data_IF_735737951293
#
_entry.id   IF_735737951293
#
_cell.length_a   1.000
_cell.length_b   1.000
_cell.length_c   1.000
_cell.angle_alpha   90.00
_cell.angle_beta   90.00
_cell.angle_gamma   90.00
#
_symmetry.space_group_name_H-M   'P 1'
#
loop_
_entity.id
_entity.type
_entity.pdbx_description
1 polymer ?
#
# COMPACT_ATOMS: atom_id res chain seq x y z
N UNK A 1 -6.19 -45.05 -12.73
CA UNK A 1 -5.01 -44.43 -13.16
C UNK A 1 -5.42 -42.99 -11.78
N UNK A 2 -4.88 -42.75 -10.87
CA UNK A 2 -5.35 -42.06 -9.73
C UNK A 2 -4.22 -40.68 -9.75
N UNK A 3 -5.19 -39.74 -10.56
CA UNK A 3 -4.33 -38.46 -10.62
C UNK A 3 -3.57 -38.06 -9.45
N UNK A 4 -2.51 -38.03 -9.39
CA UNK A 4 -1.96 -36.88 -7.97
C UNK A 4 -1.74 -35.92 -7.74
N UNK A 5 -2.77 -35.15 -7.71
CA UNK A 5 -2.64 -33.97 -7.29
C UNK A 5 -1.50 -33.29 -6.48
N UNK A 6 -0.52 -32.69 -7.86
CA UNK A 6 0.94 -32.10 -7.07
C UNK A 6 0.31 -30.56 -6.24
N UNK A 7 0.24 -30.60 -4.76
CA UNK A 7 -0.30 -29.49 -4.38
C UNK A 7 0.90 -28.65 -4.07
N UNK A 8 0.82 -27.74 -4.87
CA UNK A 8 2.44 -26.98 -4.95
C UNK A 8 2.22 -25.94 -3.18
N UNK A 9 3.35 -27.02 -2.89
CA UNK A 9 3.27 -26.05 -1.61
C UNK A 9 3.76 -24.37 -1.71
N UNK A 10 2.89 -23.74 -1.06
CA UNK A 10 3.01 -22.54 -0.82
C UNK A 10 4.96 -22.03 -0.05
N UNK A 11 5.59 -21.62 -0.66
CA UNK A 11 7.02 -21.10 -0.38
C UNK A 11 6.56 -19.84 0.38
N UNK A 12 7.16 -19.73 1.73
CA UNK A 12 7.60 -18.52 2.16
C UNK A 12 7.79 -17.49 1.54
N UNK A 13 8.18 -16.48 1.02
CA UNK A 13 9.02 -15.46 0.38
C UNK A 13 9.24 -14.72 0.93
N UNK A 14 10.67 -14.38 1.49
CA UNK A 14 10.91 -13.30 2.54
C UNK A 14 10.72 -11.75 1.90
N UNK A 15 10.34 -10.87 2.44
CA UNK A 15 10.49 -9.69 1.79
C UNK A 15 12.00 -9.30 1.50
N UNK A 16 12.11 -8.54 0.01
CA UNK A 16 13.37 -8.18 -0.01
C UNK A 16 13.16 -7.01 -1.02
N UNK A 17 13.40 -5.96 -0.61
CA UNK A 17 13.66 -4.33 -1.66
C UNK A 17 15.00 -4.11 -2.17
N UNK A 18 15.29 -4.48 -3.36
CA UNK A 18 15.97 -4.57 -4.69
C UNK A 18 16.90 -4.95 -3.83
N UNK A 19 16.87 -6.45 -3.99
CA UNK A 19 17.49 -7.47 -3.43
C UNK A 19 17.84 -7.54 -1.95
N UNK A 20 17.81 -6.66 -1.36
CA UNK A 20 18.22 -6.54 0.09
C UNK A 20 17.10 -6.59 0.89
N UNK A 21 17.55 -7.63 2.34
CA UNK A 21 16.09 -8.41 3.40
C UNK A 21 15.89 -7.02 4.23
N UNK A 22 14.87 -7.63 4.45
CA UNK A 22 13.86 -6.33 5.32
C UNK A 22 14.64 -5.73 6.92
N UNK A 23 15.36 -6.92 7.54
CA UNK A 23 16.33 -6.71 8.29
C UNK A 23 17.25 -6.29 7.90
N UNK A 24 17.93 -6.26 6.74
CA UNK A 24 18.90 -5.22 6.55
C UNK A 24 19.00 -4.21 6.23
N UNK A 25 17.78 -3.67 5.61
CA UNK A 25 17.28 -2.36 5.30
C UNK A 25 16.71 -1.73 6.47
N UNK A 26 16.72 -2.15 7.30
CA UNK A 26 16.48 -1.61 8.93
C UNK A 26 18.14 -0.73 9.72
N UNK A 27 19.02 -2.00 9.35
CA UNK A 27 19.85 -1.32 9.91
C UNK A 27 21.23 -0.43 9.20
N UNK A 28 19.87 -0.21 7.88
CA UNK A 28 20.93 0.97 7.12
C UNK A 28 21.00 2.01 7.55
N UNK A 29 21.90 2.88 7.04
CA UNK A 29 22.31 4.13 7.33
C UNK A 29 21.16 5.03 6.15
N UNK A 30 20.87 5.70 6.19
CA UNK A 30 19.88 6.87 5.35
C UNK A 30 20.67 6.83 4.26
N UNK A 31 21.65 7.02 4.32
CA UNK A 31 22.92 7.63 2.83
C UNK A 31 22.80 6.16 2.14
N UNK A 32 22.69 5.08 2.71
CA UNK A 32 23.13 3.31 2.17
C UNK A 32 21.35 3.54 1.40
N UNK A 33 20.36 3.54 2.23
CA UNK A 33 19.11 3.73 2.05
C UNK A 33 18.89 4.52 0.35
N UNK A 34 19.49 6.19 0.57
CA UNK A 34 19.30 6.88 -0.50
C UNK A 34 19.63 6.09 -1.66
N UNK A 35 20.64 5.11 -1.26
CA UNK A 35 21.38 4.64 -3.24
C UNK A 35 20.02 3.71 -3.80
N UNK A 36 19.78 3.11 -2.62
CA UNK A 36 18.63 1.98 -3.37
C UNK A 36 17.19 2.84 -3.65
N UNK A 37 17.08 4.06 -3.26
CA UNK A 37 15.73 4.62 -3.95
C UNK A 37 15.97 5.62 -5.75
N UNK A 38 14.87 5.59 -5.86
CA UNK A 38 14.58 6.39 -7.12
C UNK A 38 15.15 7.72 -7.05
N UNK A 39 15.49 8.79 -7.90
CA UNK A 39 15.98 9.89 -8.00
C UNK A 39 15.26 10.94 -7.19
N UNK A 40 14.13 10.58 -7.36
CA UNK A 40 12.98 11.96 -6.51
C UNK A 40 13.19 11.16 -5.08
N UNK A 41 13.15 10.17 -4.96
CA UNK A 41 13.50 9.83 -3.30
C UNK A 41 14.50 10.23 -2.84
N UNK A 42 15.69 10.28 -3.12
CA UNK A 42 17.00 10.46 -3.32
C UNK A 42 16.77 11.64 -2.76
N UNK A 43 16.33 12.59 -3.91
CA UNK A 43 16.70 13.82 -3.68
C UNK A 43 15.71 14.62 -2.16
N UNK A 44 14.34 14.22 -2.12
CA UNK A 44 13.73 14.07 -0.97
C UNK A 44 14.22 14.39 0.38
N UNK A 45 15.47 12.78 0.05
CA UNK A 45 15.81 12.34 1.66
C UNK A 45 17.08 13.09 1.82
N UNK A 46 18.04 13.76 0.68
CA UNK A 46 19.38 14.48 0.90
C UNK A 46 18.30 15.72 1.67
N UNK A 47 17.10 16.17 1.50
CA UNK A 47 16.94 17.62 1.87
C UNK A 47 16.89 17.23 3.11
N UNK A 48 16.56 16.32 3.94
CA UNK A 48 16.10 15.91 4.87
C UNK A 48 15.34 15.45 5.24
N UNK A 49 13.94 14.76 6.54
CA UNK A 49 13.16 15.28 7.05
C UNK A 49 12.52 16.44 7.90
N UNK A 50 11.32 16.54 6.82
CA UNK A 50 10.73 17.78 8.04
C UNK A 50 10.16 17.44 9.33
N UNK A 51 10.02 18.65 10.24
CA UNK A 51 9.34 18.15 11.53
C UNK A 51 8.12 17.52 11.66
N UNK A 52 7.03 17.80 10.64
CA UNK A 52 5.88 17.15 11.00
C UNK A 52 6.09 15.70 10.25
N UNK A 53 6.83 15.73 9.40
CA UNK A 53 7.33 13.68 8.91
C UNK A 53 8.06 13.04 10.04
N UNK A 54 8.91 13.73 10.92
CA UNK A 54 9.66 13.22 11.61
C UNK A 54 8.30 12.99 12.86
N UNK A 55 7.54 13.33 13.39
CA UNK A 55 6.71 13.31 14.42
C UNK A 55 6.09 12.42 14.27
N UNK A 56 5.41 11.94 12.40
CA UNK A 56 4.70 11.17 11.95
C UNK A 56 5.70 9.77 12.52
N UNK A 57 6.69 10.02 12.39
CA UNK A 57 7.67 8.27 12.30
C UNK A 57 7.43 7.87 14.02
N UNK A 58 7.69 9.21 14.93
CA UNK A 58 8.09 8.98 15.91
C UNK A 58 6.66 8.15 16.76
N UNK A 59 5.10 8.94 16.18
CA UNK A 59 3.68 8.15 16.46
C UNK A 59 3.77 6.75 16.05
N UNK A 60 4.36 6.58 14.68
CA UNK A 60 4.17 4.85 14.19
C UNK A 60 4.92 4.37 14.96
N UNK A 61 6.48 4.61 15.80
CA UNK A 61 7.21 3.80 15.95
C UNK A 61 6.94 3.46 17.97
N UNK A 62 5.59 4.93 18.37
CA UNK A 62 4.93 4.36 19.46
C UNK A 62 3.76 3.46 19.55
N UNK A 63 3.30 4.20 18.40
CA UNK A 63 2.18 2.69 18.32
C UNK A 63 2.62 1.35 18.07
N UNK A 64 4.03 1.14 17.33
CA UNK A 64 4.18 -0.20 17.01
C UNK A 64 4.77 -0.79 18.14
N UNK A 65 4.98 0.06 19.16
CA UNK A 65 5.96 -0.33 20.10
C UNK A 65 4.32 -0.69 21.65
N UNK A 66 3.57 -0.29 21.43
CA UNK A 66 2.40 -0.34 22.38
C UNK A 66 1.12 -1.08 21.60
N UNK A 67 1.60 -1.41 20.70
CA UNK A 67 0.81 -2.75 20.13
C UNK A 67 1.26 -3.81 20.97
N UNK A 68 0.12 -5.25 21.36
CA UNK A 68 -0.21 -6.34 22.02
C UNK A 68 0.77 -7.31 20.61
N UNK A 69 1.63 -8.37 21.01
CA UNK A 69 1.73 -9.13 19.98
C UNK A 69 0.25 -9.74 19.40
N UNK A 70 0.75 -10.12 18.19
CA UNK A 70 -0.10 -10.65 17.31
C UNK A 70 -1.56 -10.02 16.61
N UNK A 71 -1.22 -8.71 17.50
CA UNK A 71 -2.49 -7.51 16.87
C UNK A 71 -1.76 -6.17 16.16
N UNK A 72 -3.00 -5.63 15.37
CA UNK A 72 -2.13 -4.70 14.21
C UNK A 72 -2.05 -3.24 15.32
N UNK A 73 -1.29 -2.75 15.14
CA UNK A 73 -1.09 -1.38 15.56
C UNK A 73 -2.25 -0.52 15.21
N UNK A 74 -2.28 0.54 16.45
CA UNK A 74 -3.11 1.42 15.91
C UNK A 74 -3.01 2.45 15.06
N UNK A 75 -3.94 3.10 14.26
CA UNK A 75 -4.17 3.53 12.72
C UNK A 75 -3.45 5.02 13.19
N UNK A 76 -2.82 5.57 12.54
CA UNK A 76 -2.10 7.37 12.74
C UNK A 76 -2.76 7.41 12.11
N UNK A 77 -3.45 8.46 12.02
CA UNK A 77 -3.99 9.58 11.18
C UNK A 77 -3.11 10.48 10.53
N UNK A 78 -2.88 10.72 9.63
CA UNK A 78 -2.10 12.04 9.11
C UNK A 78 -2.73 12.42 7.34
N UNK A 79 -2.10 13.63 7.37
CA UNK A 79 -2.53 14.44 5.92
C UNK A 79 -1.31 14.36 4.95
N UNK A 80 -0.03 13.94 5.80
CA UNK A 80 0.82 13.88 4.99
C UNK A 80 0.95 12.95 3.71
N UNK A 81 0.56 12.83 2.58
CA UNK A 81 0.68 12.30 1.67
C UNK A 81 1.59 12.03 0.96
N UNK A 82 2.26 13.80 0.88
CA UNK A 82 3.79 13.21 0.34
C UNK A 82 5.17 12.79 1.36
N UNK A 83 4.58 11.71 2.14
CA UNK A 83 5.57 11.39 2.65
C UNK A 83 6.14 9.87 1.99
N UNK A 84 7.60 9.70 2.10
CA UNK A 84 8.18 8.30 1.34
C UNK A 84 8.07 7.41 2.29
N UNK A 85 7.70 6.54 2.20
CA UNK A 85 7.59 4.70 2.88
C UNK A 85 8.94 4.66 3.08
N UNK A 86 9.48 4.27 4.30
CA UNK A 86 10.07 4.12 4.55
C UNK A 86 10.43 2.52 4.68
N UNK A 87 11.50 1.88 5.00
CA UNK A 87 11.36 0.54 5.77
C UNK A 87 10.69 0.63 7.75
N UNK A 88 11.16 1.47 7.71
CA UNK A 88 10.51 1.28 9.43
C UNK A 88 9.60 1.47 9.82
N UNK A 89 8.84 2.37 8.87
CA UNK A 89 7.29 1.96 8.61
C UNK A 89 6.17 0.74 8.27
N UNK A 90 7.26 -0.34 7.81
CA UNK A 90 6.81 -1.61 7.69
C UNK A 90 6.14 -2.03 8.90
N UNK A 91 4.66 -2.85 8.97
CA UNK A 91 3.77 -2.97 10.03
C UNK A 91 3.15 -2.28 10.40
N UNK A 92 3.08 -0.86 10.14
CA UNK A 92 2.50 -0.23 10.50
C UNK A 92 0.91 0.23 10.07
N UNK A 93 0.22 0.88 10.73
CA UNK A 93 -1.39 1.26 10.35
C UNK A 93 -1.39 2.59 10.32
N UNK A 94 -1.60 3.27 9.03
CA UNK A 94 -1.74 5.01 8.57
C UNK A 94 -2.76 5.15 7.95
N UNK A 95 -3.28 5.95 8.30
CA UNK A 95 -4.93 6.79 7.92
C UNK A 95 -4.29 8.04 7.17
N UNK A 96 -4.45 7.63 5.79
CA UNK A 96 -4.04 8.96 5.00
C UNK A 96 -5.32 8.90 4.33
N UNK A 97 -5.43 10.88 4.58
CA UNK A 97 -6.53 11.76 4.28
C UNK A 97 -6.72 11.77 2.86
N UNK A 98 -7.53 11.79 2.44
CA UNK A 98 -8.07 12.00 0.39
C UNK A 98 -8.88 13.02 0.27
N UNK A 99 -9.14 14.21 1.31
CA UNK A 99 -9.77 14.93 0.82
C UNK A 99 -11.13 15.00 1.28
N UNK A 100 -11.43 13.76 1.77
CA UNK A 100 -13.18 13.49 2.68
C UNK A 100 -12.78 12.87 3.53
N UNK A 101 -12.25 11.62 3.44
CA UNK A 101 -11.94 10.52 4.36
C UNK A 101 -10.59 10.31 4.53
N UNK A 102 -10.33 9.49 5.83
CA UNK A 102 -9.13 8.82 6.51
C UNK A 102 -8.61 7.12 5.23
N UNK A 103 -8.33 7.13 4.80
CA UNK A 103 -8.25 5.89 3.86
C UNK A 103 -7.70 5.03 5.06
N UNK A 104 -7.69 4.06 5.62
CA UNK A 104 -6.15 3.21 6.63
C UNK A 104 -5.61 2.11 5.11
N UNK A 105 -4.59 2.52 5.29
CA UNK A 105 -3.07 1.73 4.67
C UNK A 105 -2.11 0.86 5.41
N UNK A 106 -2.42 -0.63 5.90
CA UNK A 106 -1.52 -0.79 6.22
C UNK A 106 -0.52 -1.40 5.34
N UNK A 107 1.15 -0.76 5.82
CA UNK A 107 1.97 -0.69 5.29
C UNK A 107 2.71 -2.28 5.69
N UNK A 108 2.60 -3.18 4.51
CA UNK A 108 3.27 -4.41 4.23
C UNK A 108 4.28 -4.54 3.65
N UNK A 109 5.85 -4.86 4.44
CA UNK A 109 6.45 -6.00 4.31
C UNK A 109 6.40 -6.86 3.77
N UNK A 110 6.32 -7.71 2.28
CA UNK A 110 5.59 -8.86 2.05
C UNK A 110 5.21 -9.77 2.59
N UNK A 111 4.12 -9.72 3.12
CA UNK A 111 3.95 -10.98 3.84
C UNK A 111 3.13 -12.16 2.40
N UNK A 112 3.11 -13.38 2.27
CA UNK A 112 2.37 -14.11 1.63
C UNK A 112 1.26 -13.78 1.39
N UNK A 113 0.62 -13.71 -0.40
CA UNK A 113 -0.70 -12.94 -0.86
C UNK A 113 -1.82 -13.52 0.33
N UNK A 114 -2.34 -12.18 1.27
CA UNK A 114 -3.85 -12.57 1.78
C UNK A 114 -4.99 -12.14 0.73
N UNK A 115 -5.13 -13.14 0.01
CA UNK A 115 -6.28 -12.57 -1.08
C UNK A 115 -7.21 -11.59 -0.17
N UNK A 116 -6.98 -10.14 0.05
CA UNK A 116 -8.15 -9.48 -0.21
C UNK A 116 -8.93 -9.33 -1.12
N UNK A 117 -10.30 -9.95 -0.52
CA UNK A 117 -11.16 -9.95 -1.95
C UNK A 117 -10.93 -8.97 -3.08
N UNK A 118 -10.80 -9.62 -4.02
CA UNK A 118 -10.81 -9.28 -5.68
C UNK A 118 -12.25 -8.92 -6.08
N UNK A 119 -12.91 -7.98 -5.85
CA UNK A 119 -13.94 -7.83 -6.88
C UNK A 119 -13.70 -7.99 -7.68
N UNK A 120 -14.87 -8.73 -8.29
CA UNK A 120 -14.05 -9.42 -9.93
C UNK A 120 -13.95 -7.65 -10.71
N UNK A 121 -12.63 -7.74 -11.43
CA UNK A 121 -12.22 -6.86 -12.49
C UNK A 121 -11.06 -6.50 -12.78
N UNK A 122 -10.47 -5.97 -11.39
CA UNK A 122 -9.57 -5.86 -11.63
C UNK A 122 -8.33 -6.38 -11.91
N UNK A 123 -7.61 -6.34 -12.78
CA UNK A 123 -5.99 -6.81 -13.31
C UNK A 123 -5.18 -7.21 -11.71
N UNK A 124 -4.46 -8.60 -11.55
CA UNK A 124 -3.54 -8.87 -10.58
C UNK A 124 -2.43 -7.91 -10.80
N UNK A 125 -2.71 -6.51 -10.10
CA UNK A 125 -1.39 -5.60 -10.13
C UNK A 125 -0.71 -6.00 -8.75
N UNK A 126 0.34 -6.95 -9.44
CA UNK A 126 1.02 -7.26 -8.11
C UNK A 126 1.26 -6.12 -7.09
N UNK A 127 1.00 -6.26 -5.61
CA UNK A 127 1.08 -4.80 -5.09
C UNK A 127 2.22 -4.55 -5.18
N UNK A 128 2.74 -3.72 -5.87
CA UNK A 128 4.16 -3.12 -5.70
C UNK A 128 5.21 -2.73 -4.27
N UNK A 129 6.08 -3.23 -3.90
CA UNK A 129 6.54 -3.30 -2.48
C UNK A 129 6.35 -1.55 -2.27
N UNK A 130 5.91 -1.64 -1.26
CA UNK A 130 5.46 -0.04 -0.59
C UNK A 130 6.40 0.77 -0.42
N UNK A 131 8.13 0.20 0.13
CA UNK A 131 9.08 1.10 0.57
C UNK A 131 8.96 2.03 -0.79
N UNK A 132 9.28 3.18 -1.05
CA UNK A 132 9.95 4.20 -2.11
C UNK A 132 9.09 5.02 -2.42
N UNK A 133 7.63 4.43 -2.13
CA UNK A 133 6.47 5.27 -2.97
C UNK A 133 6.24 6.01 -1.72
N UNK A 134 5.00 6.92 -2.07
CA UNK A 134 4.89 8.19 -1.19
C UNK A 134 3.33 7.27 -0.90
N UNK A 135 2.49 7.90 0.39
CA UNK A 135 1.41 7.30 1.25
C UNK A 135 0.54 7.85 0.31
N UNK A 136 0.03 8.98 -0.76
CA UNK A 136 -0.77 9.50 -1.38
C UNK A 136 -1.14 8.42 -2.08
N UNK A 137 -0.49 8.15 -2.55
CA UNK A 137 -0.32 6.89 -4.20
C UNK A 137 -1.27 5.92 -3.72
N UNK A 138 -1.57 5.74 -2.16
CA UNK A 138 -2.32 4.55 -1.49
C UNK A 138 -3.57 5.05 -1.07
N UNK A 139 -4.07 6.09 -1.12
CA UNK A 139 -5.25 6.82 -0.90
C UNK A 139 -5.60 7.59 -1.94
N UNK A 140 -6.34 6.97 -3.19
CA UNK A 140 -6.83 7.75 -4.14
C UNK A 140 -8.07 8.90 -4.36
N UNK A 141 -7.93 10.17 -4.52
CA UNK A 141 -8.53 11.11 -3.91
C UNK A 141 -10.18 11.42 -5.00
N UNK A 142 -10.06 10.67 -6.05
CA UNK A 142 -10.71 10.44 -6.75
C UNK A 142 -11.82 9.32 -6.66
N UNK A 143 -13.23 9.12 -6.83
CA UNK A 143 -13.94 8.17 -7.34
C UNK A 143 -13.98 7.24 -8.60
N UNK A 144 -13.18 6.40 -8.77
CA UNK A 144 -13.59 5.36 -10.37
C UNK A 144 -14.93 5.32 -10.79
N UNK A 145 -14.59 5.67 -12.01
CA UNK A 145 -16.06 6.04 -12.88
C UNK A 145 -16.30 4.74 -12.84
N UNK A 146 -17.83 3.90 -12.35
CA UNK A 146 -18.60 3.02 -12.97
C UNK A 146 -19.36 2.99 -14.24
N UNK A 147 -18.90 2.53 -15.18
CA UNK A 147 -19.78 2.83 -16.62
C UNK A 147 -20.64 1.61 -16.04
N UNK A 148 -21.91 2.44 -16.51
CA UNK A 148 -23.43 1.36 -16.54
C UNK A 148 -22.76 0.00 -17.76
N UNK A 149 -23.87 -0.67 -17.68
CA UNK A 149 -23.96 -2.05 -18.77
C UNK A 149 -24.20 -1.45 -19.98
N UNK A 150 -23.37 -1.49 -20.73
CA UNK A 150 -24.03 -1.44 -22.20
C UNK A 150 -25.29 -1.92 -22.70
N UNK A 151 -26.27 -1.20 -23.14
CA UNK A 151 -27.82 -1.65 -23.23
C UNK A 151 -29.01 -0.51 -22.79
N UNK A 152 -29.99 -1.31 -22.79
CA UNK A 152 -30.89 -0.13 -22.57
C UNK A 152 -30.86 0.47 -21.16
N UNK A 153 -31.24 1.87 -20.86
CA UNK A 153 -30.56 2.82 -19.70
C UNK A 153 -29.93 3.11 -20.39
N UNK A 154 -28.42 3.23 -20.44
CA UNK A 154 -27.20 3.69 -21.23
C UNK A 154 -26.79 4.89 -21.78
N UNK A 155 -28.18 5.27 -22.05
CA UNK A 155 -28.72 6.87 -22.43
C UNK A 155 -29.42 7.51 -22.39
N UNK A 156 -29.72 8.56 -21.64
CA UNK A 156 -31.00 9.55 -21.81
C UNK A 156 -32.19 8.98 -22.62
N UNK A 157 -31.82 8.79 -24.07
CA UNK A 157 -32.46 8.61 -25.25
C UNK A 157 -33.21 6.78 -24.87
N UNK A 158 -32.54 5.96 -24.42
CA UNK A 158 -33.43 4.70 -24.22
C UNK A 158 -34.53 4.61 -23.17
N UNK A 159 -34.98 5.36 -23.14
CA UNK A 159 -36.57 5.63 -22.43
C UNK A 159 -37.90 4.65 -22.88
N UNK A 160 -37.22 4.03 -24.40
CA UNK A 160 -38.25 3.96 -25.80
C UNK A 160 -38.14 2.60 -25.73
N UNK A 161 -38.52 1.81 -25.17
CA UNK A 161 -38.00 0.14 -24.85
C UNK A 161 -39.24 -0.40 -25.96
N UNK A 162 -38.60 -0.99 -27.48
CA UNK A 162 -39.26 -1.62 -28.27
C UNK A 162 -40.19 -2.99 -27.17
N UNK A 163 -41.80 -2.78 -27.20
CA UNK A 163 -42.15 -3.83 -26.93
C UNK A 163 -42.41 -4.95 -28.21
N UNK A 164 -41.52 -5.78 -28.05
CA UNK A 164 -42.13 -7.10 -29.02
C UNK A 164 -42.71 -7.90 -28.56
#
# INVERSE_FOLDING_TARGET
MADTEIKKKRTFRKFTYRGVDLDQLLDMSYEQLMQLYCARQRRRLNRGLRRKQQTLLKRLRKAKKEAPPMEKPEVVKTHLRDMIILPEMVGSMVGVYNGKTFNQVEIKGVGPHLFGVVRKGIHLLKKPEMCGHYLGEFSITYKPVKHGRPGIGATHSSRFIPLK
#
